data_IF_621837883070
#
_entry.id   IF_621837883070
#
_cell.length_a   1.000
_cell.length_b   1.000
_cell.length_c   1.000
_cell.angle_alpha   90.00
_cell.angle_beta   90.00
_cell.angle_gamma   90.00
#
_symmetry.space_group_name_H-M   'P 1'
#
loop_
_entity.id
_entity.type
_entity.pdbx_description
1 polymer ?
#
# COMPACT_ATOMS: atom_id res chain seq x y z
N UNK A 1 -23.08 55.58 -20.64
CA UNK A 1 -23.30 54.53 -19.48
C UNK A 1 -21.98 53.62 -19.55
N UNK A 2 -21.16 53.82 -18.05
CA UNK A 2 -19.77 52.80 -18.40
C UNK A 2 -20.59 51.53 -17.87
N UNK A 3 -20.09 50.44 -18.56
CA UNK A 3 -20.00 48.87 -18.43
C UNK A 3 -19.94 48.18 -16.81
N UNK A 4 -20.67 48.03 -16.44
CA UNK A 4 -19.65 47.46 -14.72
C UNK A 4 -18.89 46.71 -14.91
N UNK A 5 -17.99 46.75 -13.71
CA UNK A 5 -16.60 45.69 -13.84
C UNK A 5 -16.90 44.46 -13.72
N UNK A 6 -16.31 43.88 -14.97
CA UNK A 6 -17.03 42.07 -14.80
C UNK A 6 -16.31 41.62 -13.07
N UNK A 7 -17.79 40.34 -13.12
CA UNK A 7 -17.17 39.74 -12.09
C UNK A 7 -16.10 39.30 -11.64
N UNK A 8 -15.48 39.16 -10.69
CA UNK A 8 -14.22 38.46 -10.48
C UNK A 8 -14.38 36.68 -10.94
N UNK A 9 -15.64 36.48 -10.93
CA UNK A 9 -15.59 34.95 -11.06
C UNK A 9 -15.72 34.61 -12.35
N UNK A 10 -16.71 35.61 -12.92
CA UNK A 10 -16.09 35.63 -14.48
C UNK A 10 -14.96 35.40 -15.47
N UNK A 11 -14.39 36.00 -15.11
CA UNK A 11 -12.76 36.50 -15.28
C UNK A 11 -11.75 35.67 -14.64
N UNK A 12 -11.72 34.62 -13.57
CA UNK A 12 -11.11 33.57 -12.99
C UNK A 12 -11.74 32.20 -14.33
N UNK A 13 -12.80 32.43 -14.48
CA UNK A 13 -13.39 31.47 -15.28
C UNK A 13 -13.12 31.46 -16.72
N UNK A 14 -13.06 32.45 -17.33
CA UNK A 14 -12.50 32.58 -18.65
C UNK A 14 -11.01 32.41 -18.48
N UNK A 15 -9.97 32.54 -17.52
CA UNK A 15 -8.74 32.15 -17.47
C UNK A 15 -8.63 30.28 -17.16
N UNK A 16 -9.22 29.92 -16.18
CA UNK A 16 -9.33 28.45 -16.60
C UNK A 16 -9.61 27.29 -17.89
N UNK A 17 -10.59 28.41 -18.63
CA UNK A 17 -11.16 28.04 -20.18
C UNK A 17 -9.64 28.11 -20.74
N UNK A 18 -8.84 29.14 -20.93
CA UNK A 18 -7.50 28.99 -21.68
C UNK A 18 -6.63 28.32 -21.50
N UNK A 19 -6.69 28.57 -19.95
CA UNK A 19 -5.74 27.25 -19.38
C UNK A 19 -5.80 25.42 -20.05
N UNK A 20 -7.37 25.38 -19.87
CA UNK A 20 -7.99 23.98 -20.51
C UNK A 20 -7.41 24.02 -21.97
N UNK A 21 -7.67 25.13 -22.93
CA UNK A 21 -7.33 24.72 -24.19
C UNK A 21 -5.80 24.98 -24.57
N UNK A 22 -4.91 25.42 -23.80
CA UNK A 22 -3.25 25.21 -23.42
C UNK A 22 -2.46 23.93 -22.85
N UNK A 23 -3.87 23.03 -22.23
CA UNK A 23 -3.34 21.73 -21.66
C UNK A 23 -3.96 20.87 -23.25
N UNK A 24 -5.01 21.15 -23.50
CA UNK A 24 -5.23 20.14 -25.19
C UNK A 24 -4.26 20.08 -26.21
N UNK A 25 -4.26 21.32 -26.45
CA UNK A 25 -2.99 21.66 -27.38
C UNK A 25 -1.65 21.14 -26.77
N UNK A 26 -1.48 20.40 -25.58
CA UNK A 26 -0.29 20.17 -25.01
C UNK A 26 1.00 21.24 -24.74
N UNK A 27 0.59 22.46 -24.81
CA UNK A 27 1.43 23.33 -24.29
C UNK A 27 1.36 23.72 -22.83
N UNK A 28 1.79 22.64 -22.40
CA UNK A 28 2.53 22.17 -20.73
C UNK A 28 3.08 23.61 -19.86
N UNK A 29 3.97 23.97 -20.28
CA UNK A 29 4.58 25.33 -20.26
C UNK A 29 3.60 26.53 -20.29
N UNK A 30 3.18 26.68 -20.96
CA UNK A 30 2.21 28.06 -21.26
C UNK A 30 1.20 27.90 -20.16
N UNK A 31 0.17 26.74 -20.28
CA UNK A 31 -0.29 26.62 -19.24
C UNK A 31 0.03 26.70 -17.51
N UNK A 32 0.71 25.76 -17.70
CA UNK A 32 1.01 26.38 -15.95
C UNK A 32 1.89 27.88 -15.40
N UNK A 33 2.62 28.77 -16.58
CA UNK A 33 2.34 29.97 -16.35
C UNK A 33 0.92 30.31 -16.30
N UNK A 34 0.46 30.35 -16.89
CA UNK A 34 -1.04 30.96 -16.70
C UNK A 34 -1.63 30.59 -15.26
N UNK A 35 -1.54 29.42 -14.73
CA UNK A 35 -1.94 28.82 -13.71
C UNK A 35 -1.91 29.79 -12.79
N UNK A 36 0.00 30.46 -12.48
CA UNK A 36 0.92 30.93 -11.57
C UNK A 36 0.27 32.08 -11.82
N UNK A 37 0.13 33.00 -12.47
CA UNK A 37 -0.33 34.29 -13.13
C UNK A 37 -1.68 34.35 -12.31
N UNK A 38 -2.77 33.67 -12.67
CA UNK A 38 -4.00 33.43 -11.88
C UNK A 38 -4.42 33.55 -10.56
N UNK A 39 -2.90 32.04 -9.81
CA UNK A 39 -3.15 32.27 -8.36
C UNK A 39 -2.59 33.45 -7.74
N UNK A 40 -1.81 34.16 -8.36
CA UNK A 40 -1.79 35.42 -7.32
C UNK A 40 -2.70 36.63 -7.53
N UNK A 41 -3.31 36.26 -8.37
CA UNK A 41 -4.65 37.54 -8.47
C UNK A 41 -6.03 36.81 -7.79
N UNK A 42 -5.83 35.87 -7.46
CA UNK A 42 -7.51 35.17 -6.74
C UNK A 42 -7.32 35.36 -5.12
N UNK A 43 -8.39 35.39 -4.68
CA UNK A 43 -8.57 35.26 -3.39
C UNK A 43 -8.99 33.56 -3.24
N UNK A 44 -7.83 33.63 -2.18
CA UNK A 44 -8.84 32.71 -0.74
C UNK A 44 -9.60 31.87 -0.89
N UNK A 45 -10.67 32.46 -0.94
CA UNK A 45 -12.29 31.42 -0.87
C UNK A 45 -12.21 30.79 -2.54
N UNK A 46 -11.98 31.39 -3.39
CA UNK A 46 -11.90 31.39 -5.11
C UNK A 46 -11.12 29.73 -5.17
N UNK A 47 -10.00 30.00 -4.35
CA UNK A 47 -8.72 28.93 -4.91
C UNK A 47 -9.41 27.46 -3.77
N UNK A 48 -9.86 28.24 -2.62
CA UNK A 48 -10.64 26.73 -2.26
C UNK A 48 -11.70 25.80 -2.74
N UNK A 49 -12.43 26.65 -3.49
CA UNK A 49 -13.37 26.43 -4.33
C UNK A 49 -12.78 25.28 -5.55
N UNK A 50 -11.84 25.99 -5.93
CA UNK A 50 -11.03 25.15 -7.10
C UNK A 50 -10.31 23.94 -6.75
N UNK A 51 -9.81 24.27 -5.79
CA UNK A 51 -9.25 22.87 -4.83
C UNK A 51 -10.14 21.57 -4.83
N UNK A 52 -11.44 22.32 -4.17
CA UNK A 52 -12.65 21.52 -4.00
C UNK A 52 -12.83 20.90 -5.51
N UNK A 53 -13.15 21.10 -6.22
CA UNK A 53 -13.42 20.79 -7.75
C UNK A 53 -12.08 20.01 -8.49
N UNK A 54 -10.75 20.28 -7.81
CA UNK A 54 -9.79 19.39 -8.56
C UNK A 54 -9.35 17.91 -7.77
N UNK A 55 -9.72 18.02 -6.64
CA UNK A 55 -10.15 16.81 -5.89
C UNK A 55 -11.40 16.16 -6.10
N UNK A 56 -12.10 16.77 -6.20
CA UNK A 56 -13.42 16.27 -6.89
C UNK A 56 -13.25 15.02 -8.25
N UNK A 57 -12.77 16.02 -9.27
CA UNK A 57 -12.63 15.53 -10.19
C UNK A 57 -11.16 13.81 -10.45
N UNK A 58 -10.01 14.37 -9.02
CA UNK A 58 -8.88 13.33 -9.10
C UNK A 58 -9.73 12.07 -8.36
N UNK A 59 -10.49 11.97 -7.59
CA UNK A 59 -11.00 11.32 -6.67
C UNK A 59 -12.31 10.50 -6.94
N UNK A 60 -13.35 10.70 -7.80
CA UNK A 60 -14.62 10.74 -7.80
C UNK A 60 -14.38 9.92 -9.46
N UNK A 61 -15.75 8.87 -9.49
CA UNK A 61 -16.10 8.81 -10.92
C UNK A 61 -17.38 9.68 -11.66
N UNK A 62 -16.67 9.88 -13.14
CA UNK A 62 -17.38 10.80 -13.91
C UNK A 62 -18.89 11.02 -13.21
N UNK A 63 -19.97 9.95 -12.90
CA UNK A 63 -20.89 10.76 -12.51
C UNK A 63 -21.23 11.07 -10.92
N UNK A 64 -20.25 10.42 -10.11
CA UNK A 64 -20.13 11.07 -8.89
C UNK A 64 -19.65 12.35 -8.82
N UNK A 65 -18.43 12.69 -9.23
CA UNK A 65 -18.19 14.24 -9.78
C UNK A 65 -19.40 15.03 -10.04
N UNK A 66 -19.94 14.41 -11.08
CA UNK A 66 -20.80 15.92 -11.80
C UNK A 66 -21.82 15.36 -10.56
N UNK A 67 -22.50 14.73 -10.15
CA UNK A 67 -23.27 14.87 -8.51
C UNK A 67 -22.81 15.58 -7.30
N UNK A 68 -21.59 15.75 -7.07
CA UNK A 68 -20.93 16.66 -6.27
C UNK A 68 -20.87 18.18 -6.59
N UNK A 69 -20.85 18.61 -8.54
CA UNK A 69 -20.52 19.85 -8.59
C UNK A 69 -21.62 20.64 -8.96
N UNK A 70 -22.97 19.62 -9.29
CA UNK A 70 -23.99 20.34 -9.46
C UNK A 70 -24.26 20.99 -8.41
N UNK A 71 -23.75 19.87 -6.60
CA UNK A 71 -24.29 20.53 -5.31
C UNK A 71 -23.35 21.64 -4.88
N UNK A 72 -22.52 21.73 -5.45
CA UNK A 72 -21.23 22.47 -5.39
C UNK A 72 -21.34 24.16 -5.98
N UNK A 73 -22.45 23.66 -7.42
CA UNK A 73 -22.80 25.04 -8.13
C UNK A 73 -24.19 25.35 -7.59
N UNK A 74 -25.29 25.02 -6.67
CA UNK A 74 -25.82 25.43 -5.94
C UNK A 74 -25.87 26.15 -5.06
N UNK A 75 -25.02 25.72 -4.07
CA UNK A 75 -24.68 26.32 -2.87
C UNK A 75 -23.85 27.82 -3.06
N UNK A 76 -22.83 27.75 -3.83
CA UNK A 76 -21.93 28.62 -3.97
C UNK A 76 -22.47 29.51 -5.57
N UNK A 77 -23.55 30.49 -5.61
CA UNK A 77 -24.09 31.28 -5.99
C UNK A 77 -23.03 32.07 -7.08
N UNK A 78 -22.10 32.99 -6.51
CA UNK A 78 -21.17 33.77 -6.53
C UNK A 78 -20.09 33.17 -7.90
N UNK A 79 -19.93 31.63 -7.43
CA UNK A 79 -18.80 30.98 -8.25
C UNK A 79 -19.69 30.24 -9.13
N UNK A 80 -20.41 30.04 -9.51
CA UNK A 80 -21.27 29.35 -10.97
C UNK A 80 -20.73 29.17 -12.19
N UNK A 81 -20.11 30.39 -12.56
CA UNK A 81 -19.28 30.38 -14.22
C UNK A 81 -18.32 29.72 -13.56
N UNK A 82 -17.37 29.69 -12.51
CA UNK A 82 -15.92 28.75 -12.50
C UNK A 82 -16.18 27.53 -11.90
N UNK A 83 -17.12 27.15 -11.64
CA UNK A 83 -17.85 26.06 -11.07
C UNK A 83 -18.22 24.89 -13.13
N UNK A 84 -19.11 25.49 -13.25
CA UNK A 84 -19.22 25.26 -14.83
C UNK A 84 -18.26 25.20 -16.03
N UNK A 85 -17.52 26.47 -15.86
CA UNK A 85 -15.86 26.25 -16.84
C UNK A 85 -14.89 24.58 -16.42
N UNK A 86 -15.28 24.26 -14.95
CA UNK A 86 -14.17 23.19 -14.50
C UNK A 86 -15.01 22.03 -15.07
N UNK A 87 -16.34 22.06 -15.19
CA UNK A 87 -17.05 20.71 -15.37
C UNK A 87 -16.36 20.09 -16.71
N UNK A 88 -16.28 18.47 -16.71
CA UNK A 88 -15.42 17.98 -17.58
C UNK A 88 -16.61 17.52 -18.66
N UNK A 89 -15.90 17.66 -20.33
CA UNK A 89 -17.12 16.69 -20.75
C UNK A 89 -17.08 15.61 -20.93
N UNK A 90 -18.08 14.86 -21.62
CA UNK A 90 -18.90 13.36 -21.31
C UNK A 90 -17.46 12.76 -21.89
N UNK A 91 -17.06 13.47 -23.23
CA UNK A 91 -15.86 12.80 -24.06
C UNK A 91 -14.74 13.13 -23.76
N UNK A 92 -13.91 13.64 -23.13
CA UNK A 92 -12.77 14.33 -23.05
C UNK A 92 -11.73 13.15 -21.78
N UNK A 93 -12.47 11.86 -21.62
CA UNK A 93 -11.44 11.32 -21.12
C UNK A 93 -10.81 11.10 -19.80
N UNK A 94 -11.29 12.13 -18.78
CA UNK A 94 -10.44 13.26 -17.59
C UNK A 94 -10.94 12.26 -16.63
N UNK A 95 -11.46 11.10 -16.57
CA UNK A 95 -12.22 10.67 -15.01
C UNK A 95 -11.41 9.31 -14.89
N UNK A 96 -11.51 8.66 -13.78
CA UNK A 96 -11.35 7.55 -13.58
C UNK A 96 -12.26 6.60 -14.07
N UNK A 97 -12.17 5.40 -15.30
CA UNK A 97 -12.86 5.11 -16.08
C UNK A 97 -13.89 4.38 -14.58
N UNK A 98 -14.40 3.78 -14.84
CA UNK A 98 -15.48 3.10 -14.11
C UNK A 98 -15.29 1.53 -14.02
N UNK A 99 -14.15 1.49 -13.26
CA UNK A 99 -13.64 -0.41 -13.46
C UNK A 99 -15.18 -1.37 -13.83
N UNK A 100 -14.92 -1.41 -15.07
CA UNK A 100 -16.33 -2.04 -15.71
C UNK A 100 -16.87 -2.54 -14.39
N UNK A 101 -17.77 -2.24 -14.36
CA UNK A 101 -19.02 -2.71 -13.13
C UNK A 101 -19.33 -4.54 -13.60
N UNK A 102 -18.74 -5.02 -13.24
CA UNK A 102 -19.25 -6.34 -12.82
C UNK A 102 -20.37 -6.53 -12.68
N UNK A 103 -21.52 -6.51 -13.52
CA UNK A 103 -22.27 -7.23 -12.70
C UNK A 103 -22.94 -7.14 -11.59
N UNK A 104 -23.18 -6.07 -10.42
CA UNK A 104 -22.97 -6.77 -9.07
C UNK A 104 -23.85 -7.33 -9.16
N UNK A 105 -23.78 -8.40 -8.35
CA UNK A 105 -24.62 -9.83 -8.74
C UNK A 105 -25.91 -9.17 -7.73
N UNK A 106 -26.81 -9.77 -8.33
CA UNK A 106 -28.29 -9.13 -8.06
C UNK A 106 -28.14 -9.49 -6.60
N UNK A 107 -28.95 -8.86 -5.36
CA UNK A 107 -29.07 -9.32 -3.80
C UNK A 107 -29.77 -10.28 -3.72
N UNK A 108 -30.11 -11.20 -4.89
CA UNK A 108 -30.21 -12.74 -5.15
C UNK A 108 -29.08 -13.30 -5.29
N UNK A 109 -27.99 -12.71 -6.12
CA UNK A 109 -26.36 -13.77 -6.37
C UNK A 109 -26.04 -13.48 -5.43
N UNK A 110 -25.88 -12.52 -4.56
CA UNK A 110 -24.77 -12.37 -3.58
C UNK A 110 -25.24 -12.37 -1.97
N UNK A 111 -26.63 -12.46 -1.65
CA UNK A 111 -27.09 -13.66 -0.83
C UNK A 111 -27.47 -14.72 -1.20
N UNK A 112 -26.71 -15.72 -0.51
CA UNK A 112 -27.20 -17.07 -0.26
C UNK A 112 -28.71 -16.50 0.08
N UNK A 113 -29.92 -17.31 -0.14
CA UNK A 113 -31.11 -16.58 0.16
C UNK A 113 -31.24 -16.73 1.86
N UNK A 114 -31.82 -15.83 2.06
CA UNK A 114 -31.12 -15.16 3.73
C UNK A 114 -31.69 -16.31 4.98
N UNK A 115 -32.71 -17.26 4.00
CA UNK A 115 -32.76 -18.95 4.59
C UNK A 115 -31.67 -20.22 4.12
N UNK A 116 -30.48 -19.85 3.75
CA UNK A 116 -29.53 -20.72 3.44
C UNK A 116 -28.07 -20.77 3.82
N UNK A 117 -27.61 -19.73 4.26
CA UNK A 117 -26.42 -20.00 5.19
C UNK A 117 -26.37 -19.93 6.92
N UNK A 118 -27.51 -19.25 7.29
CA UNK A 118 -27.51 -19.28 8.45
C UNK A 118 -29.05 -20.22 8.93
N UNK A 119 -29.66 -20.33 8.23
CA UNK A 119 -30.27 -21.62 7.72
C UNK A 119 -29.94 -22.50 7.76
N UNK A 120 -28.88 -23.22 6.75
CA UNK A 120 -28.15 -24.32 6.47
C UNK A 120 -26.94 -24.76 7.46
N UNK A 121 -26.72 -23.36 8.50
CA UNK A 121 -25.79 -23.54 9.68
C UNK A 121 -26.43 -24.34 10.79
N UNK A 122 -27.88 -23.35 11.00
CA UNK A 122 -28.99 -24.05 12.06
C UNK A 122 -29.67 -25.30 11.49
N UNK A 123 -29.61 -25.69 10.51
CA UNK A 123 -30.34 -27.30 9.93
C UNK A 123 -29.22 -28.00 10.12
N UNK A 124 -27.77 -27.51 9.98
CA UNK A 124 -26.89 -28.86 10.02
C UNK A 124 -26.14 -29.22 11.66
N UNK A 125 -26.64 -27.89 12.73
CA UNK A 125 -26.59 -27.69 14.11
C UNK A 125 -27.56 -28.93 14.46
N UNK A 126 -26.91 -29.60 15.31
CA UNK A 126 -28.00 -30.96 15.95
C UNK A 126 -28.90 -30.09 16.69
N UNK A 127 -30.07 -31.05 16.79
CA UNK A 127 -31.40 -30.46 17.85
C UNK A 127 -30.32 -30.11 19.12
N UNK A 128 -29.88 -30.24 19.78
CA UNK A 128 -28.84 -30.15 21.14
C UNK A 128 -27.93 -28.85 20.93
N UNK A 129 -27.70 -28.72 19.83
CA UNK A 129 -26.99 -27.23 19.70
C UNK A 129 -27.54 -26.50 19.46
N UNK A 130 -28.99 -26.35 18.19
CA UNK A 130 -29.95 -25.28 18.45
C UNK A 130 -31.02 -24.91 19.56
N UNK A 131 -31.16 -26.03 20.53
CA UNK A 131 -31.66 -25.63 22.05
C UNK A 131 -30.48 -25.15 22.98
N UNK A 132 -29.12 -25.27 23.03
CA UNK A 132 -28.28 -24.98 23.50
C UNK A 132 -28.63 -22.83 23.67
N UNK A 133 -29.09 -22.68 24.91
CA UNK A 133 -29.42 -21.19 24.67
C UNK A 133 -28.15 -19.84 24.13
N UNK A 134 -27.04 -20.39 23.68
CA UNK A 134 -25.50 -19.74 24.27
C UNK A 134 -25.12 -19.73 25.46
N UNK A 135 -24.16 -19.63 25.90
CA UNK A 135 -23.35 -19.47 26.93
C UNK A 135 -23.37 -18.10 27.46
N UNK A 136 -24.36 -17.54 27.89
CA UNK A 136 -25.09 -16.33 28.67
C UNK A 136 -23.67 -15.76 28.94
N UNK A 137 -23.27 -14.60 27.92
CA UNK A 137 -21.60 -13.73 28.03
C UNK A 137 -22.43 -13.11 29.11
N UNK A 138 -21.75 -12.99 30.23
CA UNK A 138 -22.11 -11.93 31.47
C UNK A 138 -21.50 -10.69 31.04
N UNK A 139 -20.98 -10.19 29.75
CA UNK A 139 -20.22 -9.45 29.10
C UNK A 139 -20.46 -9.15 28.33
N UNK A 140 -21.61 -7.48 27.87
CA UNK A 140 -21.32 -7.25 26.66
C UNK A 140 -19.91 -6.82 26.18
N UNK A 141 -19.73 -7.81 25.03
CA UNK A 141 -18.05 -7.44 24.21
C UNK A 141 -17.96 -6.51 23.81
N UNK A 142 -18.02 -5.03 24.63
CA UNK A 142 -17.22 -4.08 23.99
C UNK A 142 -15.81 -3.95 23.64
N UNK A 143 -15.77 -4.51 22.35
CA UNK A 143 -14.64 -4.32 22.06
C UNK A 143 -13.67 -3.40 21.73
N UNK A 144 -12.63 -2.81 22.59
CA UNK A 144 -12.29 -1.48 22.60
C UNK A 144 -11.25 -1.90 21.82
N UNK A 145 -11.00 -2.75 21.32
CA UNK A 145 -9.22 -2.97 20.37
C UNK A 145 -10.09 -2.32 19.28
N UNK A 146 -8.87 -1.10 19.08
CA UNK A 146 -9.10 -0.50 17.37
C UNK A 146 -8.15 -1.63 16.58
N UNK A 147 -9.33 -1.81 15.83
CA UNK A 147 -9.04 -3.05 14.79
C UNK A 147 -8.35 -2.20 13.48
N UNK A 148 -8.04 -0.58 13.34
CA UNK A 148 -7.40 -0.26 12.78
C UNK A 148 -5.73 -0.25 13.22
N UNK A 149 -5.51 -0.07 14.54
CA UNK A 149 -4.16 -0.36 14.90
C UNK A 149 -3.78 -2.21 14.96
N UNK A 150 -5.06 -3.03 15.16
CA UNK A 150 -4.10 -4.52 15.18
C UNK A 150 -3.76 -4.88 13.55
N UNK A 151 -4.76 -4.16 12.15
CA UNK A 151 -4.26 -4.31 11.26
C UNK A 151 -3.07 -4.16 10.53
N UNK A 152 -2.97 -2.91 11.17
CA UNK A 152 -1.34 -2.28 11.07
C UNK A 152 -0.14 -2.66 11.70
N UNK A 153 -0.50 -3.40 13.07
CA UNK A 153 0.69 -4.24 13.48
C UNK A 153 1.27 -5.00 12.76
N UNK A 154 0.34 -5.79 12.55
CA UNK A 154 0.59 -7.07 11.62
C UNK A 154 1.39 -6.98 9.95
N UNK A 155 1.49 -5.82 9.43
CA UNK A 155 2.24 -5.21 8.51
C UNK A 155 3.53 -5.06 8.28
N UNK A 156 4.15 -5.06 9.76
CA UNK A 156 6.04 -5.29 9.73
C UNK A 156 6.28 -6.38 9.40
N UNK A 157 6.22 -6.64 7.92
CA UNK A 157 6.66 -7.63 6.77
C UNK A 157 7.92 -7.45 6.54
N UNK A 158 9.29 -7.49 6.79
CA UNK A 158 10.36 -7.40 6.01
C UNK A 158 10.20 -7.23 4.82
N UNK A 159 11.04 -6.16 4.29
CA UNK A 159 11.33 -5.67 2.99
C UNK A 159 11.54 -7.06 1.75
N UNK A 160 11.13 -6.99 0.53
CA UNK A 160 11.82 -7.46 -0.36
C UNK A 160 13.15 -7.23 -0.66
N UNK A 161 14.01 -8.77 -0.57
CA UNK A 161 15.70 -8.67 -0.35
C UNK A 161 16.39 -8.03 -2.36
N UNK A 162 15.01 -8.00 -3.26
CA UNK A 162 15.34 -7.73 -4.50
C UNK A 162 15.06 -6.38 -4.92
N UNK A 163 13.22 -6.07 -4.94
CA UNK A 163 13.05 -4.53 -5.15
C UNK A 163 13.18 -4.09 -3.74
N UNK A 164 13.07 -4.23 -2.71
CA UNK A 164 12.85 -3.75 -1.72
C UNK A 164 11.91 -2.53 -1.01
N UNK A 165 10.78 -3.20 -2.15
CA UNK A 165 9.38 -3.25 -1.61
C UNK A 165 8.63 -3.98 -0.40
N UNK A 166 7.54 -3.78 0.65
CA UNK A 166 7.05 -4.20 1.75
C UNK A 166 6.33 -5.50 0.80
N UNK A 167 7.14 -6.77 1.67
CA UNK A 167 5.78 -8.03 1.36
C UNK A 167 4.69 -8.15 1.90
N UNK A 168 3.68 -8.44 1.00
CA UNK A 168 2.69 -9.14 1.89
C UNK A 168 3.09 -10.38 2.58
N UNK A 169 1.92 -10.48 4.14
CA UNK A 169 2.07 -11.51 4.79
C UNK A 169 2.50 -13.04 4.34
N UNK A 170 1.75 -12.79 2.68
CA UNK A 170 1.56 -14.86 2.33
C UNK A 170 2.89 -15.02 1.67
N UNK A 171 3.71 -13.47 1.27
CA UNK A 171 4.60 -13.98 0.43
C UNK A 171 6.19 -14.91 1.46
N UNK A 172 6.00 -14.74 3.33
CA UNK A 172 6.48 -15.60 3.61
C UNK A 172 6.61 -16.76 3.92
N UNK A 173 4.93 -17.30 3.58
CA UNK A 173 4.84 -18.63 3.81
C UNK A 173 5.17 -19.34 1.95
N UNK A 174 6.42 -19.80 2.39
CA UNK A 174 7.12 -20.42 0.80
C UNK A 174 7.23 -21.76 1.22
N UNK A 175 7.78 -22.88 0.53
CA UNK A 175 7.74 -24.14 0.11
C UNK A 175 8.66 -24.52 1.51
N UNK A 176 10.09 -23.26 1.20
CA UNK A 176 10.86 -23.26 1.81
C UNK A 176 11.20 -23.32 3.60
N UNK A 177 10.10 -22.24 3.80
CA UNK A 177 9.43 -21.90 5.09
C UNK A 177 8.72 -23.51 5.52
N UNK A 178 7.99 -23.66 4.78
CA UNK A 178 7.22 -24.74 5.24
C UNK A 178 8.18 -26.47 5.56
N UNK A 179 9.45 -26.31 4.72
CA UNK A 179 10.25 -27.64 5.05
C UNK A 179 11.23 -27.18 5.70
N UNK A 180 11.63 -25.97 6.43
CA UNK A 180 12.37 -25.71 7.67
C UNK A 180 13.95 -24.87 7.20
N UNK A 181 13.71 -24.64 5.81
CA UNK A 181 15.23 -23.85 5.44
C UNK A 181 14.84 -22.71 5.40
N UNK A 182 14.01 -21.97 5.70
CA UNK A 182 14.15 -20.48 6.37
C UNK A 182 13.66 -20.16 5.20
N UNK A 183 13.38 -18.26 4.85
CA UNK A 183 12.68 -17.34 4.04
C UNK A 183 13.74 -16.65 3.35
N UNK A 184 13.23 -17.05 1.90
CA UNK A 184 14.12 -16.78 0.72
C UNK A 184 14.08 -15.01 0.89
N UNK A 185 13.34 -14.17 1.52
CA UNK A 185 12.50 -12.76 1.18
C UNK A 185 12.87 -12.17 0.36
N UNK A 186 12.04 -12.55 -0.45
CA UNK A 186 10.99 -12.41 -1.55
C UNK A 186 9.77 -11.74 -1.80
N UNK A 187 9.27 -11.01 -2.91
CA UNK A 187 7.74 -11.11 -3.15
C UNK A 187 7.75 -11.49 -4.10
N UNK A 188 6.06 -11.93 -3.82
CA UNK A 188 5.44 -12.55 -5.41
C UNK A 188 5.77 -12.59 -6.69
N UNK A 189 6.85 -11.11 -6.77
CA UNK A 189 6.39 -10.81 -8.39
C UNK A 189 7.92 -10.70 -8.25
N UNK A 190 8.76 -10.67 -7.63
CA UNK A 190 10.41 -10.78 -7.38
C UNK A 190 10.45 -12.40 -7.63
N UNK A 191 10.12 -12.93 -7.08
CA UNK A 191 9.47 -14.99 -7.21
C UNK A 191 9.45 -15.16 -8.40
N UNK A 192 8.01 -14.96 -9.36
CA UNK A 192 7.95 -15.00 -10.42
C UNK A 192 8.86 -14.55 -11.39
N UNK A 193 9.56 -13.75 -11.20
CA UNK A 193 10.71 -13.07 -12.32
C UNK A 193 11.62 -14.45 -12.14
N UNK A 194 12.41 -15.09 -11.15
CA UNK A 194 13.08 -15.90 -10.62
C UNK A 194 14.23 -14.94 -10.40
N UNK A 195 13.99 -13.71 -9.86
CA UNK A 195 15.10 -13.08 -9.08
C UNK A 195 15.94 -13.46 -8.20
N UNK A 196 17.41 -13.43 -7.39
CA UNK A 196 17.91 -14.26 -6.63
C UNK A 196 17.28 -13.65 -5.01
N UNK A 197 16.92 -14.83 -4.35
CA UNK A 197 16.38 -14.30 -3.03
C UNK A 197 17.69 -15.00 -1.83
N UNK A 198 17.59 -14.78 -0.65
CA UNK A 198 18.28 -15.20 0.39
C UNK A 198 18.54 -16.99 0.23
N UNK A 199 19.75 -17.12 -0.02
CA UNK A 199 20.05 -18.70 0.28
C UNK A 199 19.50 -19.98 1.13
N UNK A 200 18.94 -21.27 0.82
CA UNK A 200 18.17 -22.04 1.37
C UNK A 200 19.12 -22.00 2.67
N UNK A 201 18.73 -22.30 3.92
CA UNK A 201 19.18 -22.72 5.28
C UNK A 201 19.22 -24.43 5.47
N UNK A 202 20.15 -24.12 6.71
CA UNK A 202 19.95 -25.40 7.11
C UNK A 202 18.84 -25.91 7.62
N UNK A 203 18.23 -27.37 8.27
CA UNK A 203 16.63 -27.25 8.79
C UNK A 203 17.11 -27.07 10.18
N UNK A 204 18.13 -27.11 11.24
CA UNK A 204 18.02 -26.73 12.12
C UNK A 204 18.48 -25.00 12.48
N UNK A 205 18.69 -24.50 11.62
CA UNK A 205 19.10 -23.19 11.46
C UNK A 205 18.38 -22.10 12.37
N UNK A 206 18.59 -21.10 12.91
CA UNK A 206 18.43 -20.10 14.46
C UNK A 206 18.13 -19.06 13.71
N UNK A 207 16.68 -18.49 14.62
CA UNK A 207 16.45 -17.96 14.10
C UNK A 207 17.49 -16.78 13.45
N UNK A 208 18.49 -16.47 14.87
CA UNK A 208 19.58 -15.80 14.16
C UNK A 208 20.24 -15.74 12.85
N UNK A 209 20.54 -17.04 12.28
CA UNK A 209 21.22 -17.68 11.29
C UNK A 209 20.54 -16.61 10.14
N UNK A 210 19.20 -16.94 10.10
CA UNK A 210 18.08 -16.16 9.25
C UNK A 210 18.82 -15.15 9.25
N UNK A 211 18.10 -14.15 10.06
CA UNK A 211 18.66 -12.91 10.06
C UNK A 211 20.13 -12.32 9.34
N UNK A 212 21.01 -13.24 9.56
CA UNK A 212 22.32 -13.10 9.25
C UNK A 212 22.20 -13.31 7.65
N UNK A 213 22.25 -14.29 7.51
CA UNK A 213 21.87 -14.36 5.65
C UNK A 213 20.98 -13.67 5.24
N UNK A 214 19.98 -13.27 5.64
CA UNK A 214 19.59 -12.07 4.94
C UNK A 214 21.00 -11.05 5.01
N UNK A 215 21.24 -10.39 6.22
CA UNK A 215 22.19 -9.34 5.95
C UNK A 215 23.01 -9.38 4.84
N UNK A 216 23.93 -10.77 5.24
CA UNK A 216 24.93 -11.20 4.36
C UNK A 216 24.50 -11.10 2.49
N UNK A 217 23.59 -11.75 2.07
CA UNK A 217 22.85 -11.31 0.67
C UNK A 217 22.71 -10.44 0.39
N UNK A 218 22.16 -9.16 1.04
CA UNK A 218 22.12 -7.54 1.37
C UNK A 218 23.27 -7.15 0.62
N UNK A 219 24.46 -7.19 1.92
CA UNK A 219 25.69 -6.98 1.75
C UNK A 219 26.31 -7.11 -0.11
N UNK A 220 25.85 -8.77 -0.34
CA UNK A 220 26.48 -8.77 -1.74
C UNK A 220 26.12 -8.22 -2.50
N UNK A 221 24.41 -8.47 -2.54
CA UNK A 221 23.67 -7.94 -3.65
C UNK A 221 23.97 -6.49 -4.02
N UNK A 222 23.77 -6.30 -3.38
CA UNK A 222 23.89 -4.19 -3.73
C UNK A 222 25.36 -3.80 -3.51
N UNK A 223 26.26 -4.46 -3.48
CA UNK A 223 27.45 -3.89 -2.86
C UNK A 223 27.57 -3.06 -2.17
N UNK A 224 27.03 -2.55 -1.22
CA UNK A 224 26.84 -1.37 -0.21
C UNK A 224 27.65 -1.77 1.10
N UNK A 225 28.41 -1.30 1.70
CA UNK A 225 29.58 -1.22 3.07
C UNK A 225 28.77 -0.62 3.85
N UNK A 226 27.77 0.64 3.02
CA UNK A 226 26.98 1.90 3.63
C UNK A 226 25.91 1.67 4.24
N UNK A 227 26.14 2.38 5.72
CA UNK A 227 24.73 1.49 6.79
C UNK A 227 23.45 1.82 6.47
N UNK A 228 23.14 2.54 5.51
CA UNK A 228 22.15 3.24 4.77
C UNK A 228 20.80 1.90 4.60
N UNK A 229 21.18 1.14 3.73
CA UNK A 229 20.64 0.04 3.38
C UNK A 229 20.08 -1.00 4.72
N UNK A 230 21.21 -0.76 5.94
CA UNK A 230 20.89 -2.22 7.13
C UNK A 230 20.08 -0.92 7.89
N UNK A 231 20.32 0.34 8.03
CA UNK A 231 19.48 1.23 8.53
C UNK A 231 18.08 0.82 8.35
N UNK A 232 17.57 0.79 6.81
CA UNK A 232 16.18 0.57 6.52
C UNK A 232 15.98 -1.09 7.07
N UNK A 233 16.40 -1.73 7.27
CA UNK A 233 16.44 -3.24 7.63
C UNK A 233 15.99 -3.37 8.84
N UNK A 234 16.77 -2.52 9.35
CA UNK A 234 16.48 -1.80 11.12
C UNK A 234 15.11 -1.19 11.35
N UNK A 235 14.67 -0.56 10.41
CA UNK A 235 13.40 0.31 10.88
C UNK A 235 12.09 -0.87 10.98
N UNK A 236 12.45 -1.30 9.98
CA UNK A 236 11.43 -2.51 9.52
C UNK A 236 11.59 -3.68 10.24
N UNK A 237 12.49 -3.87 10.81
CA UNK A 237 12.78 -5.42 11.82
C UNK A 237 11.91 -5.49 13.04
N UNK A 238 11.41 -6.60 13.41
CA UNK A 238 10.60 -6.92 14.67
C UNK A 238 11.94 -6.78 16.30
N UNK A 239 11.15 -6.01 17.36
CA UNK A 239 11.87 -5.86 18.16
C UNK A 239 13.14 -6.68 18.25
N UNK A 240 13.07 -8.04 18.03
CA UNK A 240 13.89 -9.17 18.24
C UNK A 240 14.85 -9.50 17.12
N UNK A 241 14.73 -9.44 16.24
CA UNK A 241 15.74 -8.78 15.29
C UNK A 241 16.71 -7.43 15.36
N UNK A 242 16.23 -6.35 15.77
CA UNK A 242 17.00 -5.54 16.03
C UNK A 242 18.76 -5.68 16.30
N UNK A 243 18.53 -5.94 17.58
CA UNK A 243 20.55 -6.23 18.20
C UNK A 243 20.63 -7.61 17.08
N UNK A 244 20.20 -7.92 16.79
CA UNK A 244 20.94 -9.32 15.48
C UNK A 244 21.62 -8.19 14.81
N UNK A 245 20.94 -7.40 13.81
CA UNK A 245 21.33 -6.65 12.63
C UNK A 245 22.45 -5.56 13.68
N UNK A 246 21.90 -4.75 14.67
CA UNK A 246 23.15 -3.92 15.41
C UNK A 246 24.28 -4.95 15.25
N UNK A 247 24.41 -5.71 16.04
CA UNK A 247 25.28 -6.32 16.36
C UNK A 247 26.40 -6.86 14.53
N UNK A 248 25.64 -7.59 13.53
CA UNK A 248 25.74 -7.69 12.34
C UNK A 248 26.62 -6.47 11.85
N UNK A 249 26.03 -5.43 11.70
CA UNK A 249 26.17 -4.05 11.28
C UNK A 249 27.62 -3.52 11.77
N UNK A 250 27.49 -3.72 13.12
CA UNK A 250 28.74 -3.02 13.60
C UNK A 250 30.11 -4.39 13.84
N UNK A 251 29.67 -5.94 13.20
CA UNK A 251 31.40 -6.21 12.89
C UNK A 251 31.69 -6.32 10.65
N UNK A 252 30.61 -6.13 10.30
CA UNK A 252 30.32 -6.26 8.93
C UNK A 252 30.80 -4.88 8.14
N UNK A 253 30.34 -3.63 8.83
CA UNK A 253 30.20 -2.26 7.81
C UNK A 253 31.20 -1.50 8.72
N UNK A 254 32.26 -0.93 7.48
CA UNK A 254 32.87 0.45 7.94
C UNK A 254 31.94 1.29 8.80
N UNK A 255 32.37 1.84 9.62
CA UNK A 255 31.32 3.31 10.65
C UNK A 255 31.86 4.04 9.60
N UNK A 256 30.22 4.27 9.00
CA UNK A 256 29.93 5.79 8.69
C UNK A 256 30.64 6.93 8.69
N UNK A 257 31.54 7.67 8.04
CA UNK A 257 32.25 8.23 8.10
C UNK A 257 31.34 9.34 8.99
N UNK A 258 31.46 9.94 10.00
CA UNK A 258 30.44 11.21 10.48
C UNK A 258 30.07 12.24 9.66
N UNK A 259 28.96 12.12 9.01
CA UNK A 259 28.54 12.93 8.03
C UNK A 259 29.21 14.60 7.82
N UNK A 260 30.11 14.52 6.98
CA UNK A 260 30.71 15.42 6.25
C UNK A 260 29.73 16.66 6.22
N UNK A 261 29.33 17.26 7.91
CA UNK A 261 28.71 18.93 7.72
C UNK A 261 29.20 19.53 6.80
N UNK A 262 28.80 19.34 5.25
CA UNK A 262 28.96 20.10 4.52
C UNK A 262 28.09 21.34 5.36
N UNK A 263 28.82 22.32 5.64
CA UNK A 263 28.30 23.88 6.11
C UNK A 263 27.93 23.97 4.72
N UNK A 264 26.60 23.50 3.89
CA UNK A 264 26.06 24.11 3.09
C UNK A 264 25.75 25.29 3.56
N UNK A 265 26.44 26.54 3.15
CA UNK A 265 25.81 27.78 3.54
C UNK A 265 24.57 28.01 3.19
N UNK A 266 23.41 27.63 3.99
CA UNK A 266 22.28 28.03 3.54
C UNK A 266 21.56 29.21 3.33
N UNK A 267 22.01 30.08 3.32
CA UNK A 267 21.89 31.98 3.31
C UNK A 267 22.79 32.01 1.85
N UNK A 268 23.42 31.35 1.19
CA UNK A 268 23.92 31.16 -0.14
C UNK A 268 23.42 30.49 -1.23
N UNK A 269 22.16 29.76 -0.90
CA UNK A 269 21.60 28.50 -1.96
C UNK A 269 19.70 29.92 -1.99
N UNK A 270 19.11 30.37 -1.49
CA UNK A 270 18.49 31.15 -1.29
C UNK A 270 18.65 32.57 -1.90
N UNK A 271 18.10 32.96 -2.97
CA UNK A 271 17.99 34.68 -3.83
C UNK A 271 17.45 34.87 -4.84
N UNK A 272 17.64 35.90 -5.02
CA UNK A 272 16.38 36.13 -6.60
C UNK A 272 17.13 35.56 -7.61
N UNK A 273 16.25 34.97 -8.13
CA UNK A 273 16.85 34.29 -9.75
C UNK A 273 17.04 35.47 -10.29
N UNK A 274 17.99 35.54 -11.06
CA UNK A 274 18.40 36.57 -12.10
C UNK A 274 17.58 36.73 -13.61
N UNK A 275 16.94 35.79 -13.51
CA UNK A 275 16.00 35.58 -14.99
C UNK A 275 14.36 36.12 -14.25
N UNK A 276 13.94 35.70 -13.80
CA UNK A 276 12.75 35.71 -13.07
C UNK A 276 12.30 36.67 -11.84
N UNK A 277 13.68 37.15 -11.39
CA UNK A 277 13.15 38.07 -9.97
C UNK A 277 12.72 37.19 -8.73
N UNK A 278 12.34 35.85 -8.71
CA UNK A 278 11.43 35.45 -7.67
C UNK A 278 12.60 34.55 -6.69
N UNK A 279 12.65 35.44 -5.27
CA UNK A 279 13.04 34.97 -4.76
C UNK A 279 12.40 32.87 -4.13
N UNK A 280 13.96 32.33 -4.63
CA UNK A 280 13.96 30.75 -4.45
C UNK A 280 15.53 30.35 -4.17
N UNK A 281 15.43 29.09 -4.43
CA UNK A 281 16.28 28.16 -4.04
C UNK A 281 17.35 28.27 -5.53
N UNK A 282 18.62 28.86 -5.16
CA UNK A 282 19.10 29.12 -7.01
C UNK A 282 20.81 28.17 -6.88
N UNK A 283 20.71 28.23 -8.20
CA UNK A 283 21.77 27.04 -8.71
C UNK A 283 22.42 27.98 -9.87
N UNK A 284 23.58 28.91 -9.72
CA UNK A 284 24.16 29.39 -10.69
C UNK A 284 23.50 30.52 -11.10
N UNK A 285 22.63 31.23 -9.76
CA UNK A 285 22.24 31.98 -10.08
C UNK A 285 20.65 32.39 -10.42
N UNK A 286 20.38 31.02 -11.08
CA UNK A 286 18.96 31.18 -11.63
C UNK A 286 18.34 29.74 -10.57
N UNK A 287 16.96 30.31 -10.54
CA UNK A 287 15.97 28.88 -9.92
C UNK A 287 15.76 27.70 -10.81
N UNK A 288 15.63 26.67 -9.99
CA UNK A 288 15.40 25.32 -10.72
C UNK A 288 14.91 25.53 -12.18
N UNK A 289 13.37 26.43 -12.19
CA UNK A 289 12.72 26.47 -12.83
C UNK A 289 13.75 27.23 -14.39
N UNK A 290 14.31 27.74 -14.10
CA UNK A 290 15.29 28.87 -14.89
C UNK A 290 15.72 28.56 -15.44
N UNK A 291 16.75 27.42 -14.81
CA UNK A 291 18.50 26.89 -14.87
C UNK A 291 17.98 26.01 -16.49
N UNK A 292 18.89 26.11 -17.34
CA UNK A 292 18.77 25.61 -18.35
C UNK A 292 19.07 23.79 -18.33
N UNK A 293 20.02 23.74 -17.74
CA UNK A 293 20.16 21.94 -16.92
C UNK A 293 19.55 21.40 -16.55
N UNK A 294 18.21 21.89 -16.08
CA UNK A 294 16.64 21.52 -14.75
C UNK A 294 15.96 21.64 -15.50
N UNK A 295 15.42 22.75 -16.35
CA UNK A 295 14.10 23.07 -16.60
C UNK A 295 14.14 23.16 -18.24
N UNK A 296 15.45 23.17 -19.15
CA UNK A 296 15.55 23.10 -20.49
C UNK A 296 15.95 22.51 -21.47
N UNK A 297 14.63 21.60 -22.42
CA UNK A 297 15.17 20.98 -23.60
C UNK A 297 15.01 20.11 -23.49
N UNK A 298 15.88 19.11 -22.55
CA UNK A 298 16.13 17.46 -22.88
C UNK A 298 15.65 17.30 -21.21
N UNK A 299 14.78 17.69 -20.46
CA UNK A 299 14.11 16.72 -19.25
C UNK A 299 13.46 15.71 -19.90
N UNK A 300 14.33 14.56 -19.59
CA UNK A 300 13.39 13.20 -19.30
C UNK A 300 13.18 13.24 -18.36
N UNK A 301 11.26 12.90 -18.59
CA UNK A 301 10.65 13.15 -17.42
C UNK A 301 11.04 12.19 -16.62
N UNK A 302 11.04 12.72 -15.21
CA UNK A 302 11.59 12.15 -13.62
C UNK A 302 9.97 10.94 -13.69
N UNK A 303 10.03 9.85 -14.28
CA UNK A 303 9.46 8.80 -13.95
C UNK A 303 9.20 8.26 -15.89
N UNK A 304 9.98 8.72 -16.59
CA UNK A 304 9.53 8.02 -17.65
C UNK A 304 10.49 6.28 -17.95
N UNK A 305 9.95 5.10 -17.52
CA UNK A 305 10.38 4.20 -18.00
C UNK A 305 10.26 3.90 -19.44
N UNK A 306 11.33 4.48 -20.31
CA UNK A 306 10.93 4.11 -21.52
C UNK A 306 10.48 2.50 -21.84
N UNK A 307 9.58 2.04 -22.25
CA UNK A 307 9.86 0.89 -22.86
C UNK A 307 10.21 0.59 -24.33
N UNK A 308 11.52 0.99 -24.47
CA UNK A 308 12.13 0.49 -25.82
C UNK A 308 13.75 -0.22 -25.28
N UNK A 309 13.34 -1.43 -25.43
CA UNK A 309 14.60 -2.86 -25.77
C UNK A 309 13.68 -2.55 -27.25
N UNK A 310 14.32 -2.37 -28.48
CA UNK A 310 14.31 -2.63 -29.82
C UNK A 310 13.95 -3.72 -29.78
N UNK A 311 12.58 -4.94 -30.07
CA UNK A 311 12.64 -5.67 -30.80
C UNK A 311 13.84 -6.45 -31.89
N UNK A 312 14.65 -7.07 -31.42
CA UNK A 312 15.67 -7.80 -32.60
C UNK A 312 14.27 -8.11 -33.50
N UNK A 313 14.83 -7.53 -34.53
CA UNK A 313 13.67 -8.25 -35.84
C UNK A 313 14.14 -9.77 -36.42
N UNK A 314 12.93 -9.95 -36.32
CA UNK A 314 13.16 -11.53 -37.26
C UNK A 314 14.38 -11.52 -38.53
N UNK A 315 14.90 -12.78 -38.50
CA UNK A 315 15.87 -13.02 -39.61
C UNK A 315 15.22 -13.03 -40.82
N UNK A 316 15.18 -11.39 -41.89
CA UNK A 316 15.44 -11.44 -43.06
C UNK A 316 16.09 -12.42 -44.00
N UNK A 317 15.90 -13.57 -44.60
CA UNK A 317 16.33 -14.29 -45.58
C UNK A 317 16.98 -13.49 -46.53
N UNK A 318 18.36 -13.33 -46.81
CA UNK A 318 19.53 -13.06 -47.36
C UNK A 318 20.67 -13.74 -47.57
N UNK A 319 20.34 -14.76 -48.83
CA UNK A 319 21.05 -15.68 -49.92
C UNK A 319 22.15 -14.80 -50.04
N UNK A 320 23.41 -15.60 -49.81
CA UNK A 320 24.64 -15.23 -49.91
C UNK A 320 25.35 -16.16 -50.97
N UNK A 321 25.94 -15.04 -51.99
CA UNK A 321 26.20 -16.14 -53.35
C UNK A 321 26.92 -17.07 -53.16
N UNK A 322 27.40 -18.08 -54.02
CA UNK A 322 27.73 -18.74 -54.72
C UNK A 322 29.83 -17.92 -54.26
N UNK A 323 30.48 -18.64 -53.49
CA UNK A 323 32.29 -18.95 -53.56
C UNK A 323 32.34 -19.73 -53.72
N UNK A 324 32.89 -20.79 -55.10
CA UNK A 324 33.22 -21.92 -54.96
C UNK A 324 34.82 -22.29 -55.13
N UNK A 325 35.36 -23.35 -53.60
CA UNK A 325 36.96 -23.72 -53.48
C UNK A 325 36.41 -24.54 -52.54
N UNK A 326 36.59 -25.54 -52.22
CA UNK A 326 37.55 -26.84 -52.47
C UNK A 326 37.91 -27.75 -50.91
N UNK A 327 38.04 -28.53 -51.40
CA UNK A 327 38.55 -29.45 -50.48
C UNK A 327 38.33 -29.71 -48.46
N UNK A 328 37.91 -30.66 -47.95
CA UNK A 328 38.49 -31.87 -47.83
C UNK A 328 37.67 -32.65 -47.05
N UNK A 329 36.73 -33.34 -46.66
CA UNK A 329 37.15 -34.54 -46.48
C UNK A 329 37.18 -34.90 -44.47
N UNK A 330 36.36 -35.80 -44.10
CA UNK A 330 36.44 -36.85 -42.69
C UNK A 330 35.08 -36.67 -42.14
N UNK A 331 33.60 -37.48 -42.36
CA UNK A 331 33.03 -37.98 -41.61
C UNK A 331 34.00 -39.61 -41.09
N UNK A 332 33.42 -40.05 -39.89
CA UNK A 332 31.73 -40.15 -38.97
C UNK A 332 32.30 -40.26 -37.36
N UNK A 333 31.60 -40.26 -36.91
CA UNK A 333 30.21 -41.36 -36.55
C UNK A 333 28.98 -40.86 -35.68
N UNK A 334 27.71 -41.95 -35.83
CA UNK A 334 27.28 -41.87 -34.48
C UNK A 334 27.40 -42.87 -34.26
N UNK A 335 26.85 -43.22 -32.58
CA UNK A 335 26.49 -44.47 -32.15
C UNK A 335 26.53 -44.25 -30.44
N UNK A 336 25.33 -44.16 -29.87
CA UNK A 336 24.86 -45.34 -29.16
C UNK A 336 23.62 -45.41 -28.42
N UNK A 337 22.79 -46.26 -29.00
CA UNK A 337 21.61 -46.38 -28.52
C UNK A 337 21.72 -47.68 -27.20
N UNK A 338 20.65 -47.78 -26.59
CA UNK A 338 20.03 -48.68 -25.45
C UNK A 338 20.53 -49.04 -24.41
N UNK A 339 19.35 -49.97 -23.58
CA UNK A 339 19.39 -51.01 -22.83
C UNK A 339 19.45 -49.60 -21.35
N UNK A 340 18.90 -50.05 -20.32
CA UNK A 340 17.48 -51.08 -19.97
C UNK A 340 16.84 -50.75 -19.03
N UNK A 341 15.71 -51.46 -18.83
CA UNK A 341 14.91 -51.66 -17.86
C UNK A 341 15.11 -51.89 -17.27
N UNK A 342 14.73 -52.18 -15.98
CA UNK A 342 14.95 -53.48 -14.79
C UNK A 342 13.41 -53.00 -13.95
N UNK A 343 12.83 -53.66 -14.08
CA UNK A 343 11.14 -53.95 -12.97
C UNK A 343 11.78 -53.89 -11.68
N UNK A 344 11.80 -53.87 -10.44
CA UNK A 344 11.97 -54.50 -8.88
C UNK A 344 10.20 -53.97 -8.46
N UNK A 345 9.63 -54.79 -7.95
CA UNK A 345 8.36 -55.15 -7.23
C UNK A 345 8.41 -55.59 -5.75
N UNK A 346 7.45 -54.59 -5.18
CA UNK A 346 7.27 -55.76 -3.85
C UNK A 346 7.67 -55.14 -2.84
N UNK A 347 6.67 -55.02 -1.51
CA UNK A 347 6.69 -54.10 -0.44
C UNK A 347 5.58 -53.99 -0.27
N UNK A 348 4.39 -54.72 0.10
CA UNK A 348 3.53 -54.41 1.04
C UNK A 348 4.08 -54.52 2.65
N UNK A 349 3.40 -53.80 3.62
CA UNK A 349 3.85 -54.15 4.74
C UNK A 349 2.83 -52.55 5.68
N UNK A 350 1.59 -52.21 6.07
CA UNK A 350 1.22 -53.34 7.43
C UNK A 350 0.71 -52.47 8.36
N UNK A 351 -0.43 -51.59 8.39
CA UNK A 351 -0.72 -51.07 9.54
C UNK A 351 -1.01 -51.99 11.11
N UNK A 352 -0.21 -51.38 11.79
CA UNK A 352 -1.32 -52.24 13.27
C UNK A 352 -2.60 -51.15 13.72
N UNK A 353 -3.12 -51.95 14.47
CA UNK A 353 -4.75 -51.63 15.00
C UNK A 353 -4.59 -50.34 15.58
N UNK A 354 -5.96 -49.59 15.73
CA UNK A 354 -6.45 -48.86 16.81
C UNK A 354 -6.74 -49.51 18.20
N UNK A 355 -6.22 -48.46 18.96
CA UNK A 355 -6.40 -48.92 20.52
C UNK A 355 -7.36 -48.14 20.74
N UNK A 356 -8.78 -48.94 21.40
CA UNK A 356 -9.61 -48.41 22.26
C UNK A 356 -9.57 -48.65 23.68
N UNK A 357 -10.01 -47.65 24.50
CA UNK A 357 -9.92 -47.61 25.86
C UNK A 357 -11.20 -47.51 26.33
N UNK A 358 -12.00 -47.99 27.29
CA UNK A 358 -13.09 -48.31 27.88
C UNK A 358 -13.18 -47.11 29.08
N UNK A 359 -14.15 -45.97 29.20
CA UNK A 359 -15.27 -46.70 30.38
C UNK A 359 -14.68 -46.89 31.70
N UNK A 360 -15.05 -45.83 32.37
CA UNK A 360 -15.90 -46.47 34.02
C UNK A 360 -15.17 -44.86 35.22
N UNK A 361 -15.85 -44.89 36.09
CA UNK A 361 -17.38 -44.58 36.14
C UNK A 361 -18.01 -43.67 37.01
N UNK A 362 -19.17 -43.45 37.44
CA UNK A 362 -19.93 -42.40 37.94
C UNK A 362 -19.91 -42.38 39.47
N UNK A 363 -19.82 -40.83 39.93
CA UNK A 363 -20.10 -40.77 41.06
C UNK A 363 -21.71 -40.19 41.40
N UNK A 364 -22.61 -40.22 42.09
CA UNK A 364 -23.78 -39.70 42.33
C UNK A 364 -23.54 -38.99 43.18
N UNK A 365 -24.15 -37.73 43.66
CA UNK A 365 -24.76 -36.72 44.82
C UNK A 365 -25.44 -35.52 44.01
N UNK A 366 -26.53 -34.98 44.17
CA UNK A 366 -27.02 -34.80 45.72
C UNK A 366 -27.87 -33.50 45.65
N UNK A 367 -28.81 -33.89 45.45
CA UNK A 367 -29.73 -32.88 45.95
C UNK A 367 -29.42 -31.40 46.81
N UNK A 368 -29.55 -30.14 46.22
CA UNK A 368 -29.55 -28.96 47.26
C UNK A 368 -29.18 -27.49 46.76
N UNK A 369 -30.01 -26.94 46.11
CA UNK A 369 -30.14 -25.85 45.68
C UNK A 369 -32.07 -25.33 45.28
N UNK A 370 -32.97 -25.27 46.28
CA UNK A 370 -33.92 -24.26 46.21
C UNK A 370 -34.12 -23.70 47.94
N UNK A 371 -33.50 -22.90 48.00
CA UNK A 371 -33.54 -21.46 48.79
C UNK A 371 -32.27 -20.73 48.83
N UNK A 372 -32.21 -19.96 47.62
CA UNK A 372 -31.39 -18.61 47.91
C UNK A 372 -31.34 -17.67 46.98
N UNK A 373 -33.04 -17.34 46.47
CA UNK A 373 -33.67 -16.43 45.55
C UNK A 373 -34.24 -15.25 45.34
N UNK A 374 -34.32 -14.64 46.98
CA UNK A 374 -35.42 -13.58 47.37
C UNK A 374 -34.54 -12.29 48.02
N UNK A 375 -33.50 -13.08 48.65
CA UNK A 375 -32.74 -11.70 49.35
C UNK A 375 -32.20 -10.61 48.12
N UNK A 376 -31.87 -10.98 47.07
CA UNK A 376 -30.86 -10.08 45.80
C UNK A 376 -31.34 -8.89 45.12
N UNK A 377 -32.99 -8.96 45.30
CA UNK A 377 -34.12 -7.92 44.90
C UNK A 377 -34.09 -6.31 45.24
N UNK A 378 -33.64 -6.14 46.74
CA UNK A 378 -33.75 -5.09 47.34
C UNK A 378 -32.60 -4.07 47.34
N UNK A 379 -31.28 -4.30 47.48
CA UNK A 379 -30.28 -3.96 47.19
C UNK A 379 -29.89 -3.08 45.63
N UNK A 380 -30.43 -3.38 44.85
CA UNK A 380 -30.17 -2.59 43.61
C UNK A 380 -31.01 -1.48 43.25
N UNK A 381 -31.92 -0.81 44.24
CA UNK A 381 -32.79 0.00 43.79
C UNK A 381 -32.59 1.72 44.65
N UNK A 382 -31.71 1.23 46.25
CA UNK A 382 -30.72 2.13 46.40
C UNK A 382 -30.14 2.88 45.98
N UNK A 383 -29.07 1.77 44.95
CA UNK A 383 -27.72 2.74 44.06
C UNK A 383 -28.51 3.86 43.29
N UNK A 384 -29.56 3.51 42.58
CA UNK A 384 -29.94 4.28 41.70
C UNK A 384 -30.42 6.12 41.98
N UNK A 385 -30.79 6.20 43.15
CA UNK A 385 -31.15 7.31 43.51
C UNK A 385 -30.17 8.41 44.40
N UNK A 386 -28.96 7.86 44.33
CA UNK A 386 -27.83 8.74 45.00
C UNK A 386 -27.23 9.35 43.66
N UNK A 387 -27.26 9.54 42.17
CA UNK A 387 -26.81 9.88 41.52
C UNK A 387 -27.61 11.30 40.86
N UNK A 388 -27.92 11.91 41.31
CA UNK A 388 -28.53 12.92 40.85
C UNK A 388 -28.19 13.83 41.63
N UNK A 389 -27.35 15.02 42.02
CA UNK A 389 -27.22 16.37 41.90
C UNK A 389 -26.81 17.39 41.63
N UNK A 390 -26.79 18.29 41.86
CA UNK A 390 -27.05 19.57 40.76
C UNK A 390 -25.88 20.17 40.40
N UNK A 391 -25.14 20.41 38.91
CA UNK A 391 -24.37 21.31 38.76
C UNK A 391 -24.02 22.42 39.62
N UNK A 392 -23.03 22.84 40.50
CA UNK A 392 -22.47 23.99 41.42
C UNK A 392 -21.52 24.02 41.01
N UNK A 393 -21.09 25.44 40.57
CA UNK A 393 -20.07 26.25 40.72
C UNK A 393 -18.67 26.12 40.42
N UNK A 394 -17.97 26.71 38.69
CA UNK A 394 -16.36 26.19 38.82
C UNK A 394 -16.15 27.39 39.54
N UNK A 395 -14.83 26.91 40.36
CA UNK A 395 -14.13 27.56 40.96
C UNK A 395 -13.00 28.88 40.03
N UNK A 396 -13.48 30.36 40.27
CA UNK A 396 -12.46 31.20 39.15
C UNK A 396 -10.50 30.55 39.70
N UNK A 397 -10.15 31.12 38.13
CA UNK A 397 -8.67 31.08 38.50
C UNK A 397 -7.89 32.56 39.36
N UNK A 398 -6.79 31.99 39.87
CA UNK A 398 -6.38 33.60 40.34
C UNK A 398 -5.62 34.55 39.71
N UNK A 399 -5.76 35.40 38.86
CA UNK A 399 -4.73 36.27 38.17
C UNK A 399 -3.70 36.70 38.63
N UNK A 400 -2.46 36.36 37.82
CA UNK A 400 -1.31 36.67 38.06
C UNK A 400 -1.13 38.20 38.27
N UNK A 401 -1.08 38.83 39.24
CA UNK A 401 -0.31 40.19 39.34
C UNK A 401 0.90 40.57 38.37
N UNK A 402 1.35 41.65 37.51
CA UNK A 402 2.25 41.77 37.31
C UNK A 402 3.23 43.52 38.32
#
# INVERSE_FOLDING_TARGET
MATPPPDPSTTTAEAITAIRTLVQAQNLRQAKYQLRQLEKGIDDQTWLIITEIAHTLRFKTHDAALGKLRNLWYRNETHRALIEACVPKKDEGQHIRQPAREPRPTPDEIRPHAGTVTEAYEDNLGKSEREDPGTERKELIVDRRDYDLDAVDRGHIGLCVSCRLERYAIDRYTGQIQSGHGDDGLCSECRSLGRPGVPELPLEHTYRDSIEARMTFLAESFNTHGRALFRQEWDYASHKARPIIEAWVKSHTTPEPPPKQLLIDTKSLNGECAKCNEWRQLRDQLCVDCHPGLGGETATPAGSITPDHPKQGDGGSGKPALNDSGESGIRPADDNRGIGAERAATGQGGLPPSRASAIGPEVTGGDDHRRISEAGKATKRLVRAARRRPSGQQPQRPTRLR
#
